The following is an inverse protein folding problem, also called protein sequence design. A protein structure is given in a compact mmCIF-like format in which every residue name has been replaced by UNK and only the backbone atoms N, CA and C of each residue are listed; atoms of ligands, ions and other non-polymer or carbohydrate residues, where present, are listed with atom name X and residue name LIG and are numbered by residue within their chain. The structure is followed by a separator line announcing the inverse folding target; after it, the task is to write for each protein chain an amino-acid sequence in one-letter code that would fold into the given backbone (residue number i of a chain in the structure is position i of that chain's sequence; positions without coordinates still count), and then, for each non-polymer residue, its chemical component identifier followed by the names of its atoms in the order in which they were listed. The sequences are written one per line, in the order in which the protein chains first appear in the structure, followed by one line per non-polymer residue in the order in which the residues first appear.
data_IF_531970987665
#
_entry.id   IF_531970987665
#
_cell.length_a   1.000
_cell.length_b   1.000
_cell.length_c   1.000
_cell.angle_alpha   90.00
_cell.angle_beta   90.00
_cell.angle_gamma   90.00
#
_symmetry.space_group_name_H-M   'P 1'
#
loop_
_entity.id
_entity.type
_entity.pdbx_description
1 polymer ?
#
# COMPACT_ATOMS: atom_id res chain seq x y z
N UNK A 1 17.17 17.40 -4.36
CA UNK A 1 16.16 15.50 -4.64
C UNK A 1 15.05 16.08 -4.71
N UNK A 2 14.27 15.35 -5.31
CA UNK A 2 12.49 15.49 -5.99
C UNK A 2 12.27 15.07 -4.61
N UNK A 3 11.13 15.90 -4.40
CA UNK A 3 10.07 15.23 -2.93
C UNK A 3 8.95 14.07 -3.56
N UNK A 4 9.20 13.36 -3.27
CA UNK A 4 8.15 12.14 -3.62
C UNK A 4 6.75 12.40 -2.56
N UNK A 5 6.61 12.50 -2.07
CA UNK A 5 5.32 13.24 -0.97
C UNK A 5 6.29 14.54 -0.29
N UNK A 6 4.98 15.46 0.21
CA UNK A 6 4.96 16.63 0.54
C UNK A 6 3.50 16.80 1.18
N UNK A 7 3.76 16.48 2.69
CA UNK A 7 2.66 17.51 3.53
C UNK A 7 2.34 18.18 4.86
N UNK A 8 1.81 19.40 4.56
CA UNK A 8 2.28 20.28 5.31
C UNK A 8 0.86 20.82 5.96
N UNK A 9 1.04 20.67 7.58
CA UNK A 9 -0.12 20.48 8.28
C UNK A 9 -1.66 20.22 8.54
N UNK A 10 -0.84 19.02 8.06
CA UNK A 10 -2.20 17.80 7.64
C UNK A 10 -3.18 17.02 8.47
N UNK A 11 -4.29 17.79 8.84
CA UNK A 11 -5.72 17.76 10.03
C UNK A 11 -6.56 17.11 9.42
N UNK A 12 -7.14 16.36 10.02
CA UNK A 12 -8.42 15.31 10.48
C UNK A 12 -9.32 14.80 11.44
N UNK A 13 -10.15 15.59 11.24
CA UNK A 13 -11.41 14.96 12.47
C UNK A 13 -12.75 14.25 11.57
N UNK A 14 -12.94 13.38 12.83
CA UNK A 14 -14.26 12.71 12.31
C UNK A 14 -15.15 12.69 13.61
N UNK A 15 -16.03 13.64 13.09
CA UNK A 15 -17.19 13.92 14.49
C UNK A 15 -16.59 14.45 15.60
N UNK A 16 -16.40 14.12 16.65
CA UNK A 16 -15.39 15.08 17.66
C UNK A 16 -14.21 14.29 18.02
N UNK A 17 -14.19 13.42 16.78
CA UNK A 17 -12.46 13.10 16.99
C UNK A 17 -11.02 13.62 16.44
N UNK A 18 -10.44 14.10 17.00
CA UNK A 18 -9.09 14.54 16.07
C UNK A 18 -8.39 13.17 15.65
N UNK A 19 -8.21 13.03 14.61
CA UNK A 19 -7.54 11.70 13.93
C UNK A 19 -6.11 12.18 13.63
N UNK A 20 -5.72 13.64 13.14
CA UNK A 20 -4.71 14.19 12.34
C UNK A 20 -4.68 15.55 13.07
N UNK A 21 -3.79 16.20 13.78
CA UNK A 21 -3.35 17.42 14.72
C UNK A 21 -2.10 18.15 13.81
N UNK A 22 -2.32 18.53 12.47
CA UNK A 22 -1.76 19.20 12.37
C UNK A 22 -0.38 18.27 11.81
N UNK A 23 -0.05 17.50 11.20
CA UNK A 23 0.87 16.69 10.50
C UNK A 23 1.57 17.32 9.78
N UNK A 24 2.71 17.55 9.84
CA UNK A 24 3.45 18.02 8.51
C UNK A 24 4.92 16.55 8.14
N UNK A 25 5.70 16.45 7.17
CA UNK A 25 6.38 15.10 6.64
C UNK A 25 6.44 15.74 5.38
N UNK A 26 7.70 15.26 4.36
CA UNK A 26 8.04 15.44 3.47
C UNK A 26 9.43 13.72 2.98
N UNK A 27 8.84 13.40 1.93
CA UNK A 27 9.26 12.25 1.81
C UNK A 27 10.09 12.23 0.14
N UNK A 28 11.54 12.14 0.35
CA UNK A 28 12.04 12.54 -0.96
C UNK A 28 11.94 11.16 -2.03
N UNK A 29 12.43 10.81 -2.90
CA UNK A 29 12.35 10.06 -4.20
C UNK A 29 13.80 9.02 -3.35
N UNK A 30 13.27 7.78 -3.70
CA UNK A 30 14.33 6.73 -3.14
C UNK A 30 14.22 6.46 -1.93
N UNK A 31 14.00 6.85 -0.88
CA UNK A 31 13.76 7.35 0.89
C UNK A 31 12.55 6.19 1.14
N UNK A 32 12.59 5.47 2.17
CA UNK A 32 11.47 4.34 3.01
C UNK A 32 11.18 5.38 4.41
N UNK A 33 9.91 5.11 4.42
CA UNK A 33 9.40 6.26 5.77
C UNK A 33 8.54 5.06 6.69
N UNK A 34 8.75 4.84 7.81
CA UNK A 34 7.98 4.26 8.23
C UNK A 34 7.76 4.75 9.66
N UNK A 35 5.95 4.47 9.11
CA UNK A 35 5.08 5.38 10.67
C UNK A 35 4.82 4.32 11.47
N UNK A 36 5.03 4.35 13.11
CA UNK A 36 5.26 3.70 14.11
C UNK A 36 4.63 4.42 15.22
N UNK A 37 3.86 3.65 16.13
CA UNK A 37 2.59 4.22 16.75
C UNK A 37 1.37 3.36 17.14
N UNK A 38 0.86 3.43 18.23
CA UNK A 38 0.23 2.70 19.26
C UNK A 38 -1.14 2.98 17.93
N UNK A 39 -2.19 1.62 18.21
CA UNK A 39 -3.46 1.74 17.57
C UNK A 39 -3.88 2.63 17.81
N UNK A 40 -4.91 3.64 17.10
CA UNK A 40 -5.45 4.90 17.04
C UNK A 40 -4.77 6.23 17.26
N UNK A 41 -3.29 5.78 16.93
CA UNK A 41 -2.79 7.15 16.81
C UNK A 41 -3.11 7.99 14.85
N UNK A 42 -3.74 7.88 14.39
CA UNK A 42 -4.14 8.39 13.31
C UNK A 42 -3.43 7.95 12.18
N UNK A 43 -2.16 6.32 11.65
CA UNK A 43 -1.82 6.02 11.08
C UNK A 43 -2.09 5.89 9.78
N UNK A 44 -3.22 5.17 9.63
CA UNK A 44 -4.09 4.86 8.63
C UNK A 44 -5.20 6.18 8.08
N UNK A 45 -5.37 6.95 8.86
CA UNK A 45 -6.02 8.35 8.66
C UNK A 45 -4.80 8.73 7.81
N UNK A 46 -3.65 9.28 8.47
CA UNK A 46 -2.11 9.62 7.76
C UNK A 46 -2.15 9.25 6.24
N UNK A 47 -2.21 7.93 6.03
CA UNK A 47 -2.21 7.17 4.84
C UNK A 47 -2.84 7.25 3.49
N UNK A 48 -4.35 7.33 4.27
CA UNK A 48 -5.59 7.68 3.58
C UNK A 48 -5.62 9.01 2.70
N UNK A 49 -5.18 10.01 3.77
CA UNK A 49 -4.76 11.70 3.72
C UNK A 49 -3.66 11.72 2.58
N UNK A 50 -2.56 11.11 2.49
CA UNK A 50 -1.55 11.32 1.88
C UNK A 50 -1.75 10.92 0.24
N UNK A 51 -2.74 9.58 0.37
CA UNK A 51 -3.16 8.58 -1.01
C UNK A 51 -4.22 9.55 -1.90
N UNK A 52 -4.72 10.66 -1.20
CA UNK A 52 -6.24 11.32 -1.50
C UNK A 52 -7.56 9.84 -1.13
N UNK A 53 -7.42 9.30 -0.59
CA UNK A 53 -8.20 8.18 0.01
C UNK A 53 -9.57 9.34 0.85
N UNK A 54 -8.85 9.87 1.57
CA UNK A 54 -9.57 10.51 2.44
C UNK A 54 -9.49 11.96 2.51
N UNK A 55 -10.77 13.33 2.72
CA UNK A 55 -10.26 14.19 2.63
C UNK A 55 -9.08 14.93 3.98
N UNK A 56 -8.36 15.68 4.04
CA UNK A 56 -7.67 16.60 5.03
C UNK A 56 -7.64 17.94 5.04
N UNK A 57 -7.70 18.73 5.84
CA UNK A 57 -7.14 19.90 6.17
C UNK A 57 -5.54 20.11 5.87
N UNK A 58 -5.17 21.06 5.39
CA UNK A 58 -3.60 21.40 4.46
C UNK A 58 -3.08 20.90 3.77
N UNK A 59 -2.00 21.27 3.30
CA UNK A 59 -1.38 20.49 1.99
C UNK A 59 -0.70 18.99 1.82
N UNK A 60 -1.21 18.23 0.87
CA UNK A 60 -1.12 17.19 0.50
C UNK A 60 -0.40 16.98 -1.34
N UNK A 61 0.96 16.68 -1.46
CA UNK A 61 1.29 16.46 -2.51
C UNK A 61 2.11 15.48 -2.66
N UNK A 62 1.56 14.63 -3.93
CA UNK A 62 2.24 13.47 -4.40
C UNK A 62 3.17 13.77 -5.70
N UNK A 63 4.70 14.14 -6.02
CA UNK A 63 5.68 14.37 -7.31
C UNK A 63 5.12 15.74 -7.75
N UNK A 64 4.64 16.68 -6.31
CA UNK A 64 4.39 17.90 -7.14
C UNK A 64 3.20 18.31 -7.04
N UNK A 65 2.08 17.13 -7.48
CA UNK A 65 0.84 17.45 -7.50
C UNK A 65 -0.54 16.57 -6.55
N UNK A 66 -1.53 17.62 -6.68
CA UNK A 66 -2.34 17.00 -5.78
C UNK A 66 -2.55 15.20 -5.57
N UNK A 67 -3.22 14.90 -4.76
CA UNK A 67 -3.09 13.20 -4.59
C UNK A 67 -4.30 12.49 -5.61
N UNK A 68 -5.28 13.92 -5.64
CA UNK A 68 -6.32 13.46 -6.70
C UNK A 68 -5.68 13.60 -8.29
N UNK A 69 -4.76 14.00 -8.90
CA UNK A 69 -4.28 14.46 -9.80
C UNK A 69 -2.98 13.57 -10.54
N UNK A 70 -2.69 12.85 -9.67
CA UNK A 70 -1.72 11.61 -9.92
C UNK A 70 -2.03 10.32 -10.23
N UNK A 71 -1.61 9.88 -11.44
CA UNK A 71 -1.89 8.91 -12.18
C UNK A 71 -1.90 7.40 -11.08
N UNK A 72 -2.75 6.90 -11.33
CA UNK A 72 -3.36 5.86 -10.25
C UNK A 72 -2.12 4.69 -10.24
N UNK A 73 -1.69 4.62 -11.95
CA UNK A 73 -0.47 3.49 -12.03
C UNK A 73 0.89 3.62 -11.36
N UNK A 74 1.21 5.20 -10.93
CA UNK A 74 2.40 5.54 -10.24
C UNK A 74 2.08 5.82 -9.10
N UNK A 75 1.10 5.00 -8.11
CA UNK A 75 0.98 4.84 -6.79
C UNK A 75 0.44 3.31 -6.36
N UNK A 76 1.00 2.44 -5.98
CA UNK A 76 0.70 1.12 -5.23
C UNK A 76 0.52 1.51 -3.68
N UNK A 77 -0.94 1.07 -3.88
CA UNK A 77 -1.64 0.98 -2.59
C UNK A 77 -2.02 -0.12 -1.68
N UNK A 78 -1.24 -0.60 -1.13
CA UNK A 78 -1.90 -1.76 -0.01
C UNK A 78 -2.89 -1.06 1.03
N UNK A 79 -3.89 -1.25 1.70
CA UNK A 79 -4.92 -0.91 2.56
C UNK A 79 -4.70 -2.22 3.48
N UNK A 80 -5.01 -1.67 4.62
CA UNK A 80 -5.00 -2.31 6.26
C UNK A 80 -5.98 -3.19 5.90
N UNK A 81 -6.83 -3.41 5.21
CA UNK A 81 -8.03 -4.39 4.82
C UNK A 81 -7.99 -4.66 3.39
N UNK A 82 -7.68 -5.88 3.06
CA UNK A 82 -7.62 -6.18 1.84
C UNK A 82 -7.66 -7.87 1.83
N UNK A 83 -8.84 -8.03 0.94
CA UNK A 83 -9.84 -9.44 1.17
C UNK A 83 -9.88 -9.48 -1.14
N UNK A 84 -8.41 -10.46 -1.54
CA UNK A 84 -8.87 -10.85 -2.52
C UNK A 84 -9.50 -12.16 -2.84
N UNK A 85 -10.08 -12.68 -3.90
CA UNK A 85 -10.76 -14.13 -4.31
C UNK A 85 -10.49 -15.10 -3.71
N UNK A 86 -10.91 -15.76 -2.86
CA UNK A 86 -9.96 -17.09 -2.10
C UNK A 86 -9.64 -18.20 -2.90
N UNK A 87 -10.50 -18.38 -4.10
CA UNK A 87 -9.70 -19.41 -5.32
C UNK A 87 -8.92 -19.02 -6.19
N UNK A 88 -9.06 -17.80 -6.68
CA UNK A 88 -7.93 -17.77 -7.45
C UNK A 88 -6.63 -18.23 -6.96
N UNK A 89 -5.66 -18.80 -7.58
CA UNK A 89 -4.33 -19.09 -7.44
C UNK A 89 -3.47 -17.55 -7.31
N UNK A 90 -2.14 -17.40 -6.59
CA UNK A 90 -1.61 -16.49 -6.44
C UNK A 90 -0.71 -15.62 -7.71
N UNK A 91 -0.67 -16.04 -9.01
CA UNK A 91 -0.74 -15.95 -10.15
C UNK A 91 -1.93 -15.29 -10.66
N UNK A 92 -3.00 -15.94 -11.04
CA UNK A 92 -4.35 -15.25 -11.08
C UNK A 92 -4.58 -14.24 -10.85
N UNK A 93 -4.55 -13.98 -9.49
CA UNK A 93 -4.68 -13.17 -8.58
C UNK A 93 -3.99 -12.04 -9.06
N UNK A 94 -2.45 -11.69 -9.20
CA UNK A 94 -1.66 -10.74 -9.82
C UNK A 94 -2.11 -10.52 -11.15
N UNK A 95 -2.20 -11.72 -11.73
CA UNK A 95 -3.22 -11.10 -13.59
C UNK A 95 -4.14 -10.37 -13.35
N UNK A 96 -5.03 -10.95 -12.51
CA UNK A 96 -6.21 -9.83 -11.93
C UNK A 96 -6.01 -8.41 -11.81
N UNK A 97 -5.45 -8.29 -10.92
CA UNK A 97 -5.10 -6.79 -10.49
C UNK A 97 -4.29 -6.50 -11.88
N UNK A 98 -2.80 -6.90 -12.20
CA UNK A 98 -2.19 -6.14 -13.56
C UNK A 98 -3.18 -6.13 -14.62
N UNK A 99 -4.45 -6.53 -14.90
CA UNK A 99 -4.92 -6.41 -15.48
C UNK A 99 -5.96 -5.03 -15.51
N UNK A 100 -5.92 -4.30 -14.67
CA UNK A 100 -6.43 -3.28 -14.17
C UNK A 100 -5.61 -2.11 -14.74
N UNK A 101 -4.86 -2.20 -14.95
CA UNK A 101 -3.91 -1.05 -15.74
C UNK A 101 -3.61 -1.32 -16.92
N UNK A 102 -3.21 -0.14 -17.78
CA UNK A 102 -2.79 -0.28 -19.23
C UNK A 102 -1.41 -1.07 -19.68
N UNK A 103 -0.38 -0.90 -18.45
CA UNK A 103 0.69 -1.16 -18.45
C UNK A 103 0.64 -2.17 -17.00
N UNK A 104 1.25 -3.38 -17.07
CA UNK A 104 1.35 -3.97 -15.62
C UNK A 104 2.88 -4.41 -15.78
N UNK A 105 3.96 -4.80 -14.92
CA UNK A 105 4.88 -5.65 -14.83
C UNK A 105 4.49 -6.84 -15.37
N UNK A 106 5.70 -7.80 -15.82
CA UNK A 106 5.91 -9.14 -15.54
C UNK A 106 5.54 -9.69 -14.24
N UNK A 107 4.03 -10.76 -14.28
CA UNK A 107 3.66 -11.37 -13.12
C UNK A 107 5.00 -12.40 -12.80
N UNK A 108 5.68 -12.95 -13.63
CA UNK A 108 6.38 -14.05 -13.27
C UNK A 108 7.76 -12.82 -12.69
N UNK A 109 7.98 -11.90 -12.78
CA UNK A 109 9.07 -11.09 -12.10
C UNK A 109 8.50 -10.25 -11.00
N UNK A 110 7.11 -10.56 -10.33
CA UNK A 110 6.17 -10.03 -9.47
C UNK A 110 6.12 -11.20 -8.47
N UNK A 111 5.85 -12.07 -8.94
CA UNK A 111 5.99 -13.25 -7.97
C UNK A 111 7.75 -13.58 -7.41
N UNK A 112 8.39 -13.45 -8.05
CA UNK A 112 9.53 -13.36 -8.02
C UNK A 112 10.15 -12.83 -7.05
N UNK A 113 10.01 -11.56 -7.04
CA UNK A 113 10.10 -10.13 -5.92
C UNK A 113 9.31 -10.21 -4.72
N UNK A 114 8.00 -10.97 -4.42
CA UNK A 114 7.73 -11.54 -3.36
C UNK A 114 7.95 -12.27 -2.66
N UNK A 115 9.11 -13.71 -3.51
CA UNK A 115 9.21 -14.82 -3.35
C UNK A 115 8.28 -15.79 -3.05
N UNK A 116 7.29 -15.78 -4.47
CA UNK A 116 5.88 -16.88 -4.46
C UNK A 116 6.42 -17.80 -5.66
N UNK A 117 7.33 -17.42 -6.32
CA UNK A 117 7.78 -18.39 -7.39
C UNK A 117 7.04 -19.72 -7.46
N UNK A 118 7.18 -20.97 -6.29
CA UNK A 118 7.03 -22.29 -6.20
C UNK A 118 5.67 -22.58 -5.41
N UNK A 119 4.96 -21.65 -5.01
CA UNK A 119 3.57 -20.95 -4.98
C UNK A 119 2.35 -20.15 -5.79
N UNK A 120 3.06 -20.04 -6.94
CA UNK A 120 2.18 -19.37 -7.95
C UNK A 120 1.20 -20.05 -8.14
N UNK A 121 0.88 -21.64 -8.53
CA UNK A 121 -0.59 -22.50 -8.85
C UNK A 121 -1.15 -22.76 -7.78
N UNK A 122 -0.81 -21.84 -6.28
CA UNK A 122 -1.69 -22.55 -5.29
C UNK A 122 -2.85 -21.59 -4.60
N UNK A 123 -4.02 -21.60 -4.80
CA UNK A 123 -5.50 -20.91 -4.06
C UNK A 123 -4.78 -20.37 -3.15
N UNK A 124 -5.67 -19.21 -3.06
CA UNK A 124 -5.63 -18.26 -2.05
C UNK A 124 -5.87 -18.56 -0.59
N UNK A 125 -6.55 -19.55 -0.37
CA UNK A 125 -7.34 -20.04 1.10
C UNK A 125 -6.27 -21.04 1.12
N UNK A 126 -5.22 -21.67 0.27
CA UNK A 126 -4.55 -22.30 0.89
C UNK A 126 -3.15 -22.31 0.97
N UNK A 127 -3.03 -20.56 0.55
CA UNK A 127 -1.85 -19.79 1.28
C UNK A 127 -1.26 -19.87 2.54
N UNK A 128 0.01 -20.02 3.27
CA UNK A 128 -0.25 -19.72 4.27
C UNK A 128 -0.20 -18.00 4.64
N UNK A 129 -0.30 -17.50 5.79
CA UNK A 129 -0.78 -16.08 6.02
C UNK A 129 0.53 -15.64 5.83
N UNK A 130 1.93 -15.71 5.44
CA UNK A 130 2.61 -14.56 5.21
C UNK A 130 2.50 -14.95 3.61
N UNK A 131 2.34 -16.27 3.14
CA UNK A 131 2.48 -16.10 1.28
C UNK A 131 1.39 -15.11 1.31
N UNK A 132 0.48 -15.49 1.92
CA UNK A 132 -1.03 -14.32 1.74
C UNK A 132 -0.67 -13.11 1.96
N UNK A 133 -0.02 -12.72 2.28
CA UNK A 133 0.15 -11.53 2.82
C UNK A 133 1.38 -10.67 1.98
N UNK A 134 2.12 -11.72 1.04
CA UNK A 134 2.57 -11.40 -0.17
C UNK A 134 1.82 -11.26 -1.14
N UNK A 135 1.31 -12.10 -1.64
CA UNK A 135 0.27 -11.76 -2.61
C UNK A 135 -0.54 -10.37 -2.79
N UNK A 136 -0.94 -10.18 -1.75
CA UNK A 136 -1.60 -8.92 -1.66
C UNK A 136 -0.12 -7.67 -1.27
N UNK A 137 1.02 -7.65 -1.19
CA UNK A 137 1.92 -6.80 -1.91
C UNK A 137 2.45 -6.83 -3.01
N UNK A 138 2.65 -8.13 -3.64
CA UNK A 138 2.57 -7.82 -4.51
C UNK A 138 1.41 -7.60 -5.81
N UNK A 139 0.17 -7.49 -5.50
CA UNK A 139 -0.69 -7.05 -6.16
C UNK A 139 -0.64 -5.39 -5.95
N UNK A 140 -0.22 -4.78 -5.02
CA UNK A 140 0.31 -3.12 -5.14
C UNK A 140 1.62 -3.04 -5.83
N UNK A 141 2.45 -3.88 -6.21
CA UNK A 141 3.71 -4.03 -7.34
C UNK A 141 3.64 -3.96 -8.94
N UNK A 142 2.19 -4.65 -9.12
CA UNK A 142 2.20 -5.02 -10.52
C UNK A 142 1.95 -3.91 -11.81
N UNK A 143 1.84 -2.71 -10.87
CA UNK A 143 1.84 -1.37 -11.86
C UNK A 143 2.74 -0.53 -12.05
N UNK A 144 4.22 -1.08 -11.68
CA UNK A 144 5.46 -0.96 -11.63
C UNK A 144 5.45 0.74 -11.24
N UNK A 145 4.81 0.85 -9.10
CA UNK A 145 4.78 2.14 -9.48
C UNK A 145 5.71 3.14 -8.73
N UNK A 146 5.81 4.45 -8.76
CA UNK A 146 6.87 5.33 -8.44
C UNK A 146 6.83 5.87 -6.82
N UNK A 147 5.50 4.95 -6.11
CA UNK A 147 5.71 5.28 -4.65
C UNK A 147 4.92 3.82 -4.24
N UNK A 148 5.28 3.41 -3.21
CA UNK A 148 4.51 2.13 -2.54
C UNK A 148 4.11 2.92 -0.93
N UNK A 149 2.69 2.24 -1.08
CA UNK A 149 2.34 3.08 0.12
C UNK A 149 1.84 1.37 1.01
N UNK A 150 1.88 1.20 1.90
CA UNK A 150 1.69 -0.58 2.19
C UNK A 150 0.91 0.43 4.21
N UNK A 151 0.15 -0.11 4.35
CA UNK A 151 -0.86 0.04 5.75
C UNK A 151 -1.03 -0.84 6.39
N UNK A 152 -0.33 -0.83 7.70
CA UNK A 152 0.29 -2.29 8.45
C UNK A 152 0.60 -3.88 7.46
N UNK A 153 1.50 -3.62 6.87
CA UNK A 153 1.83 -4.68 6.16
C UNK A 153 2.43 -5.90 6.86
N UNK A 154 2.09 -5.86 8.10
CA UNK A 154 2.89 -7.06 8.95
C UNK A 154 1.56 -8.19 9.53
N UNK A 155 0.12 -7.20 9.57
CA UNK A 155 -1.32 -7.49 10.01
C UNK A 155 -1.28 -9.09 9.71
N UNK A 156 -1.87 -10.17 10.68
CA UNK A 156 -2.09 -11.58 10.12
C UNK A 156 -0.80 -12.24 10.18
N UNK A 157 0.47 -11.48 9.97
CA UNK A 157 1.90 -12.47 9.96
C UNK A 157 1.78 -13.09 11.56
N UNK A 158 1.69 -14.14 11.91
CA UNK A 158 1.55 -14.79 13.13
C UNK A 158 3.19 -14.79 13.82
N UNK A 159 3.36 -14.07 14.80
CA UNK A 159 4.83 -14.12 15.29
C UNK A 159 5.56 -15.40 15.95
N UNK A 160 4.71 -16.23 15.62
CA UNK A 160 5.06 -18.02 16.26
C UNK A 160 5.60 -18.66 14.68
N UNK A 161 5.40 -17.89 13.27
CA UNK A 161 6.24 -18.49 12.10
C UNK A 161 7.60 -18.02 12.15
N UNK A 162 8.20 -17.42 13.42
CA UNK A 162 10.09 -17.30 12.97
C UNK A 162 10.40 -17.85 13.69
N UNK A 163 10.61 -18.98 13.02
CA UNK A 163 11.62 -20.31 13.26
C UNK A 163 12.53 -20.56 11.97
#
# INVERSE_FOLDING_TARGET
MTAAIVAEDVARTYGDTVALDGVSLTVEEGEVLALVGPNGAGKTTLVRALTGTTDAEGRVELFGQSPQSVARSRVGLLPQSFDPPDRLTARELLDYYGGLYDESRDIQTVLADVGLQDSASTAYENLSGGQQRRVCVGSALVNDPDLLVLDEPTTGIDPAGRR
#
